data_IF_830580210902
#
_entry.id   IF_830580210902
#
_cell.length_a   1.000
_cell.length_b   1.000
_cell.length_c   1.000
_cell.angle_alpha   90.00
_cell.angle_beta   90.00
_cell.angle_gamma   90.00
#
_symmetry.space_group_name_H-M   'P 1'
#
loop_
_entity.id
_entity.type
_entity.pdbx_description
1 polymer ?
#
# COMPACT_ATOMS: atom_id res chain seq x y z
N UNK A 1 3.17 -19.56 3.81
CA UNK A 1 3.79 -19.28 2.11
C UNK A 1 3.84 -17.72 1.86
N UNK A 2 4.89 -17.69 0.84
CA UNK A 2 4.95 -16.52 0.49
C UNK A 2 3.76 -16.06 -0.76
N UNK A 3 2.93 -14.76 -0.73
CA UNK A 3 2.09 -14.18 -1.57
C UNK A 3 2.41 -14.75 -2.52
N UNK A 4 1.32 -14.96 -3.94
CA UNK A 4 1.90 -14.23 -5.23
C UNK A 4 1.50 -13.53 -5.68
N UNK A 5 2.56 -12.27 -5.89
CA UNK A 5 2.01 -11.21 -6.11
C UNK A 5 1.90 -10.43 -7.52
N UNK A 6 1.28 -10.04 -8.37
CA UNK A 6 1.28 -8.84 -9.47
C UNK A 6 1.49 -7.50 -9.38
N UNK A 7 2.24 -7.18 -9.85
CA UNK A 7 2.19 -5.21 -9.85
C UNK A 7 1.54 -5.43 -10.96
N UNK A 8 0.68 -4.29 -10.22
CA UNK A 8 -0.76 -3.37 -11.21
C UNK A 8 -0.37 -1.78 -11.90
N UNK A 9 0.76 -1.48 -10.77
CA UNK A 9 1.13 -0.28 -11.32
C UNK A 9 1.86 0.73 -10.25
N UNK A 10 2.32 1.40 -10.75
CA UNK A 10 2.97 2.70 -9.83
C UNK A 10 2.96 4.26 -10.88
N UNK A 11 2.82 4.82 -9.64
CA UNK A 11 3.04 6.44 -10.02
C UNK A 11 4.68 6.90 -10.11
N UNK A 12 5.82 6.34 -10.12
CA UNK A 12 6.98 6.39 -10.26
C UNK A 12 7.61 7.32 -11.48
N UNK A 13 7.63 8.56 -11.64
CA UNK A 13 8.37 9.17 -12.86
C UNK A 13 9.82 8.83 -12.64
N UNK A 14 10.31 9.05 -11.22
CA UNK A 14 11.76 8.63 -11.06
C UNK A 14 12.09 7.77 -9.74
N UNK A 15 11.52 6.63 -9.76
CA UNK A 15 12.17 5.57 -8.80
C UNK A 15 11.84 5.72 -7.22
N UNK A 16 10.83 6.96 -6.50
CA UNK A 16 10.59 6.80 -5.49
C UNK A 16 9.09 6.19 -4.88
N UNK A 17 7.55 6.23 -5.87
CA UNK A 17 6.74 6.50 -5.67
C UNK A 17 6.73 4.55 -5.03
N UNK A 18 5.08 4.90 -4.61
CA UNK A 18 4.90 3.55 -3.64
C UNK A 18 4.59 2.28 -5.04
N UNK A 19 3.86 1.33 -4.99
CA UNK A 19 4.07 0.30 -5.71
C UNK A 19 2.92 -0.27 -5.44
N UNK A 20 1.34 -0.41 -6.39
CA UNK A 20 0.93 -1.27 -6.05
C UNK A 20 0.59 -3.05 -6.66
N UNK A 21 0.42 -3.44 -5.57
CA UNK A 21 0.68 -5.34 -6.27
C UNK A 21 -1.00 -5.57 -5.85
N UNK A 22 -1.10 -6.98 -6.44
CA UNK A 22 -2.26 -7.94 -6.34
C UNK A 22 -1.96 -9.36 -5.79
N UNK A 23 -2.21 -9.90 -4.40
CA UNK A 23 -1.80 -11.11 -4.39
C UNK A 23 -3.08 -11.72 -5.34
N UNK A 24 -2.55 -12.73 -6.46
CA UNK A 24 -3.19 -13.70 -7.28
C UNK A 24 -4.19 -14.36 -6.06
N UNK A 25 -3.98 -15.16 -5.15
CA UNK A 25 -4.71 -16.00 -3.99
C UNK A 25 -6.04 -15.81 -3.56
N UNK A 26 -5.70 -14.27 -3.30
CA UNK A 26 -6.71 -13.78 -3.02
C UNK A 26 -7.79 -12.22 -3.32
N UNK A 27 -7.01 -12.13 -3.45
CA UNK A 27 -7.06 -10.76 -4.89
C UNK A 27 -6.73 -9.31 -3.61
N UNK A 28 -6.72 -9.56 -2.79
CA UNK A 28 -6.13 -8.42 -1.68
C UNK A 28 -5.02 -7.20 -2.60
N UNK A 29 -5.43 -6.35 -2.75
CA UNK A 29 -4.19 -5.23 -2.70
C UNK A 29 -3.34 -5.11 -1.87
N UNK A 30 -2.13 -4.99 -2.00
CA UNK A 30 -0.96 -4.69 -1.09
C UNK A 30 -0.38 -3.32 -1.87
N UNK A 31 0.23 -2.36 -1.12
CA UNK A 31 0.57 -1.38 -1.06
C UNK A 31 2.21 -1.08 -0.60
N UNK A 32 3.33 -1.20 -1.40
CA UNK A 32 4.77 -0.75 -1.25
C UNK A 32 4.82 0.67 -0.68
N UNK A 33 4.92 1.18 0.56
CA UNK A 33 5.22 2.60 0.66
C UNK A 33 6.95 2.48 2.05
N UNK A 34 6.92 3.94 2.48
CA UNK A 34 7.56 4.15 3.87
C UNK A 34 6.53 4.02 4.94
N UNK A 35 7.06 3.16 6.07
CA UNK A 35 6.76 3.19 7.30
C UNK A 35 6.23 4.55 7.51
N UNK A 36 4.91 4.85 8.22
CA UNK A 36 5.05 6.70 8.45
C UNK A 36 5.98 6.69 10.04
N UNK A 37 6.08 7.86 10.41
CA UNK A 37 6.17 8.04 11.58
C UNK A 37 5.58 7.65 12.66
N UNK A 38 6.47 7.07 14.10
CA UNK A 38 6.05 6.61 14.77
C UNK A 38 4.85 6.98 15.66
N UNK A 39 5.13 8.57 15.73
CA UNK A 39 4.10 9.38 16.24
C UNK A 39 2.70 10.03 15.45
N UNK A 40 2.80 9.39 14.26
CA UNK A 40 1.54 8.99 13.31
C UNK A 40 1.18 7.50 13.58
N UNK A 41 1.83 6.99 13.82
CA UNK A 41 1.36 5.58 14.17
C UNK A 41 0.21 5.55 15.99
N UNK A 42 1.18 6.40 16.77
CA UNK A 42 0.24 6.55 17.76
C UNK A 42 -0.73 7.16 17.75
N UNK A 43 -1.23 7.94 16.83
CA UNK A 43 -2.84 7.97 16.46
C UNK A 43 -3.47 7.66 15.81
N UNK A 44 -3.15 6.38 15.29
CA UNK A 44 -4.35 5.17 14.88
C UNK A 44 -5.20 4.95 16.27
N UNK A 45 -6.72 4.89 15.85
CA UNK A 45 -7.75 4.08 16.91
C UNK A 45 -7.92 2.53 16.58
N UNK A 46 -7.68 2.09 17.86
CA UNK A 46 -8.30 0.30 18.11
C UNK A 46 -7.09 -0.27 16.64
N UNK A 47 -6.14 0.29 16.77
CA UNK A 47 -4.91 -0.43 16.04
C UNK A 47 -4.93 -2.34 16.44
N UNK A 48 -5.20 -3.39 15.53
CA UNK A 48 -5.12 -4.16 15.97
C UNK A 48 -3.49 -5.29 15.87
N UNK A 49 -3.27 -6.27 16.41
CA UNK A 49 -1.94 -6.87 16.46
C UNK A 49 -1.20 -7.16 14.71
N UNK A 50 -0.14 -6.36 14.41
CA UNK A 50 0.44 -6.68 12.94
C UNK A 50 -0.31 -5.49 12.15
N UNK A 51 -1.27 -4.54 12.42
CA UNK A 51 -1.45 -3.21 12.17
C UNK A 51 -0.25 -2.22 12.03
N UNK A 52 -0.41 -1.33 10.81
CA UNK A 52 0.72 0.15 10.85
C UNK A 52 -0.02 1.27 9.74
N UNK A 53 0.70 2.41 9.44
CA UNK A 53 0.87 3.19 8.95
C UNK A 53 1.68 3.25 7.67
N UNK A 54 1.26 3.38 6.51
CA UNK A 54 2.32 3.58 5.19
C UNK A 54 1.66 5.16 4.43
N UNK A 55 2.86 5.14 4.27
CA UNK A 55 2.44 6.71 3.50
C UNK A 55 3.09 6.53 1.89
N UNK A 56 1.93 6.51 0.98
CA UNK A 56 1.52 6.58 -0.22
C UNK A 56 1.06 7.92 -0.79
N UNK A 57 1.42 8.15 -1.70
CA UNK A 57 1.39 9.53 -3.00
C UNK A 57 -0.31 9.02 -2.97
N UNK A 58 -1.08 10.20 -3.00
CA UNK A 58 -2.42 10.18 -3.49
C UNK A 58 -2.83 10.11 -4.65
N UNK A 59 -1.88 10.28 -5.51
CA UNK A 59 -1.92 9.61 -7.62
C UNK A 59 -2.06 8.83 -7.46
N UNK A 60 -1.60 7.64 -6.50
CA UNK A 60 -1.83 6.21 -6.57
C UNK A 60 -3.09 5.73 -6.47
N UNK A 61 -3.19 6.22 -5.48
CA UNK A 61 -5.28 5.69 -5.38
C UNK A 61 -5.81 6.85 -6.68
N UNK A 62 -5.89 7.58 -7.43
CA UNK A 62 -6.58 7.78 -7.97
C UNK A 62 -6.64 7.29 -9.65
N UNK A 63 -5.40 6.99 -9.73
CA UNK A 63 -5.21 6.30 -10.87
C UNK A 63 -5.17 4.62 -10.86
N UNK A 64 -5.17 4.12 -9.87
CA UNK A 64 -5.02 2.45 -9.58
C UNK A 64 -6.19 2.13 -9.07
N UNK A 65 -7.29 3.01 -8.07
CA UNK A 65 -8.33 2.67 -7.63
C UNK A 65 -8.96 1.40 -8.46
N UNK A 66 -9.48 0.38 -7.94
CA UNK A 66 -10.35 0.09 -8.11
C UNK A 66 -12.00 0.46 -8.75
N UNK A 67 -12.16 0.86 -10.02
CA UNK A 67 -13.12 1.23 -10.88
C UNK A 67 -14.34 -0.36 -11.23
N UNK A 68 -14.91 0.05 -10.05
CA UNK A 68 -16.13 -1.02 -10.61
C UNK A 68 -15.72 -2.63 -10.13
#
# INVERSE_FOLDING_TARGET
MARRLRMLGTNSKTGECPTLYEDLDTGEVLVQGKIADPEDIAQMVNPLSGETLVVVDRALLVNFAPKE
#
